data_IF_078685221890
#
_entry.id   IF_078685221890
#
_cell.length_a   1.000
_cell.length_b   1.000
_cell.length_c   1.000
_cell.angle_alpha   90.00
_cell.angle_beta   90.00
_cell.angle_gamma   90.00
#
_symmetry.space_group_name_H-M   'P 1'
#
loop_
_entity.id
_entity.type
_entity.pdbx_description
1 polymer ?
#
# COMPACT_ATOMS: atom_id res chain seq x y z
N UNK A 1 -9.06 20.20 2.01
CA UNK A 1 -9.23 20.58 3.13
C UNK A 1 -7.21 20.87 2.89
N UNK A 2 -6.93 22.15 3.03
CA UNK A 2 -5.56 23.05 3.32
C UNK A 2 -4.43 22.58 1.69
N UNK A 3 -4.95 22.04 0.97
CA UNK A 3 -3.68 22.07 -0.53
C UNK A 3 -2.78 20.79 0.28
N UNK A 4 -2.95 20.29 1.07
CA UNK A 4 -2.20 19.41 1.08
C UNK A 4 -2.47 17.96 0.07
N UNK A 5 -1.07 17.27 -0.23
CA UNK A 5 -1.33 16.19 -1.33
C UNK A 5 -1.75 14.75 -0.28
N UNK A 6 -2.86 13.85 -0.88
CA UNK A 6 -2.98 13.00 -0.17
C UNK A 6 -1.99 12.00 -0.02
N UNK A 7 -2.43 11.55 1.05
CA UNK A 7 -1.48 10.14 1.33
C UNK A 7 -1.57 8.65 0.40
N UNK A 8 -0.18 7.83 0.26
CA UNK A 8 -0.51 6.95 -0.52
C UNK A 8 -1.13 5.59 0.22
N UNK A 9 -2.06 5.03 -0.60
CA UNK A 9 -3.03 3.92 -0.39
C UNK A 9 -2.32 3.00 0.20
N UNK A 10 -2.72 2.12 1.24
CA UNK A 10 -1.93 0.69 1.56
C UNK A 10 -2.43 0.01 0.42
N UNK A 11 -1.33 -1.08 0.69
CA UNK A 11 -1.09 -2.27 -0.15
C UNK A 11 -1.30 -3.21 0.34
N UNK A 12 -2.15 -4.34 -0.26
CA UNK A 12 -1.17 -5.80 0.07
C UNK A 12 -0.60 -6.64 -0.99
N UNK A 13 -0.07 -7.35 -0.79
CA UNK A 13 1.03 -8.06 -1.58
C UNK A 13 1.35 -10.10 -1.42
N UNK A 14 0.42 -10.53 -2.15
CA UNK A 14 0.67 -12.13 -1.57
C UNK A 14 2.43 -12.73 -2.42
N UNK A 15 3.22 -12.46 -1.61
CA UNK A 15 4.32 -13.55 -2.20
C UNK A 15 4.04 -14.89 -2.17
N UNK A 16 3.84 -15.35 -3.23
CA UNK A 16 3.42 -16.94 -3.36
C UNK A 16 5.20 -17.88 -3.49
N UNK A 17 5.28 -19.17 -2.81
CA UNK A 17 6.49 -19.80 -2.93
C UNK A 17 7.03 -19.49 -4.08
N UNK A 18 6.59 -20.14 -4.76
CA UNK A 18 7.19 -20.00 -6.08
C UNK A 18 7.57 -18.37 -7.06
N UNK A 19 7.71 -17.94 -6.49
CA UNK A 19 8.21 -16.02 -6.66
C UNK A 19 6.78 -15.26 -7.38
N UNK A 20 6.08 -16.27 -7.56
CA UNK A 20 4.80 -15.20 -7.97
C UNK A 20 4.16 -14.30 -6.80
N UNK A 21 3.68 -13.20 -7.68
CA UNK A 21 3.05 -11.95 -6.70
C UNK A 21 2.11 -11.71 -6.97
N UNK A 22 0.96 -11.72 -6.16
CA UNK A 22 -0.32 -11.40 -6.10
C UNK A 22 -1.04 -9.67 -5.54
N UNK A 23 -0.64 -8.99 -6.22
CA UNK A 23 -1.59 -7.63 -5.85
C UNK A 23 -2.89 -7.67 -4.99
N UNK A 24 -3.49 -8.04 -4.21
CA UNK A 24 -4.61 -7.79 -3.59
C UNK A 24 -5.61 -6.64 -3.94
N UNK A 25 -6.74 -6.60 -3.91
CA UNK A 25 -7.69 -5.12 -3.64
C UNK A 25 -8.26 -4.97 -2.28
N UNK A 26 -8.51 -4.21 -1.69
CA UNK A 26 -8.69 -3.26 -0.31
C UNK A 26 -9.41 -4.42 0.57
N UNK A 27 -10.35 -5.30 0.05
CA UNK A 27 -11.15 -6.47 0.29
C UNK A 27 -11.13 -7.34 -0.47
N UNK A 28 -10.19 -8.78 0.54
CA UNK A 28 -10.84 -10.09 0.24
C UNK A 28 -10.72 -11.38 0.58
N UNK A 29 -10.63 -12.55 0.32
CA UNK A 29 -10.00 -13.53 1.27
C UNK A 29 -9.20 -14.78 -0.06
N UNK A 30 -8.07 -14.91 0.92
CA UNK A 30 -7.28 -15.91 -0.08
C UNK A 30 -6.74 -17.53 0.99
N UNK A 31 -6.70 -18.44 0.41
CA UNK A 31 -5.75 -19.38 1.33
C UNK A 31 -4.51 -19.31 1.15
N UNK A 32 -3.59 -19.55 1.87
CA UNK A 32 -2.15 -19.44 2.20
C UNK A 32 -1.19 -20.54 2.17
N UNK A 33 -0.53 -21.15 1.69
CA UNK A 33 0.35 -22.37 1.75
C UNK A 33 1.50 -22.12 3.09
N UNK A 34 2.30 -22.93 2.87
CA UNK A 34 3.45 -22.82 3.64
C UNK A 34 4.15 -22.43 2.63
N UNK A 35 5.11 -21.36 3.32
CA UNK A 35 6.05 -20.75 2.48
C UNK A 35 5.62 -19.46 1.48
N UNK A 36 3.98 -18.73 1.58
CA UNK A 36 3.85 -18.11 1.54
C UNK A 36 4.27 -16.81 2.70
N UNK A 37 4.65 -15.80 1.70
CA UNK A 37 4.60 -14.26 2.43
C UNK A 37 3.15 -13.15 2.37
N UNK A 38 3.20 -12.68 3.36
CA UNK A 38 2.27 -11.87 3.05
C UNK A 38 2.48 -10.30 3.30
N UNK A 39 2.77 -9.30 2.45
CA UNK A 39 3.67 -7.63 2.68
C UNK A 39 2.28 -7.18 2.81
N UNK A 40 2.18 -6.32 3.95
CA UNK A 40 1.13 -5.42 4.04
C UNK A 40 2.13 -4.12 4.19
N UNK A 41 1.64 -3.35 3.21
CA UNK A 41 2.36 -1.31 3.14
C UNK A 41 0.82 -0.72 3.66
N UNK A 42 1.24 -0.50 5.18
CA UNK A 42 0.16 0.69 5.53
C UNK A 42 0.17 1.92 4.74
N UNK A 43 -1.33 2.74 4.84
CA UNK A 43 -1.38 3.79 4.02
C UNK A 43 -0.33 4.89 4.98
N UNK A 44 0.37 5.99 4.16
CA UNK A 44 1.05 6.87 5.06
C UNK A 44 -0.42 8.21 4.99
N UNK A 45 0.35 9.27 6.44
CA UNK A 45 -0.03 10.29 6.45
C UNK A 45 0.02 10.99 5.21
N UNK A 46 -1.26 11.86 4.97
CA UNK A 46 -1.07 12.96 3.81
C UNK A 46 -0.31 13.99 4.09
N UNK A 47 0.04 15.03 3.36
CA UNK A 47 0.05 16.37 3.65
C UNK A 47 -0.81 17.52 4.58
N UNK A 48 0.24 18.84 4.52
CA UNK A 48 -0.80 19.39 5.33
C UNK A 48 -0.36 21.12 4.97
N UNK A 49 -0.63 21.87 4.48
CA UNK A 49 -0.50 23.16 3.57
C UNK A 49 -0.31 22.76 1.91
N UNK A 50 -0.66 23.85 1.25
CA UNK A 50 -0.58 24.41 0.01
C UNK A 50 1.40 24.56 -0.09
N UNK A 51 2.20 23.43 -1.11
CA UNK A 51 3.32 23.76 -1.42
C UNK A 51 3.47 25.01 -1.97
N UNK A 52 3.90 26.05 -1.27
CA UNK A 52 4.05 27.43 -1.80
C UNK A 52 5.96 27.48 -1.04
N UNK A 53 6.73 27.48 -2.00
CA UNK A 53 8.05 27.94 -2.42
C UNK A 53 9.63 27.60 -2.10
N UNK A 54 10.24 27.00 -2.93
CA UNK A 54 11.46 26.79 -2.92
C UNK A 54 12.09 26.57 -4.10
N UNK A 55 12.08 27.16 -5.26
CA UNK A 55 12.98 27.00 -6.26
C UNK A 55 14.34 27.34 -6.01
#
# INVERSE_FOLDING_TARGET
>A
LWGGEPGKPGRITIRKRDGRELIMPGKFTIDLEAGDEVVVETPGGGGWGSEETGG
#
